data_IF_874673000858
#
_entry.id   IF_874673000858
#
_cell.length_a   1.000
_cell.length_b   1.000
_cell.length_c   1.000
_cell.angle_alpha   90.00
_cell.angle_beta   90.00
_cell.angle_gamma   90.00
#
_symmetry.space_group_name_H-M   'P 1'
#
loop_
_entity.id
_entity.type
_entity.pdbx_description
1 polymer ?
#
# COMPACT_ATOMS: atom_id res chain seq x y z
N UNK A 1 26.53 5.91 1.44
CA UNK A 1 25.38 5.47 0.20
C UNK A 1 24.52 6.88 -0.39
N UNK A 2 24.84 6.77 -1.77
CA UNK A 2 24.23 7.65 -2.35
C UNK A 2 23.32 7.37 -4.01
N UNK A 3 22.12 7.18 -3.67
CA UNK A 3 21.68 6.45 -4.70
C UNK A 3 20.29 7.57 -5.24
N UNK A 4 20.37 7.75 -6.69
CA UNK A 4 19.18 8.51 -7.30
C UNK A 4 18.59 7.70 -8.45
N UNK A 5 17.10 8.11 -8.48
CA UNK A 5 16.72 7.54 -9.23
C UNK A 5 15.34 8.37 -9.59
N UNK A 6 14.61 7.87 -10.93
CA UNK A 6 13.80 8.83 -11.33
C UNK A 6 12.64 7.82 -11.91
N UNK A 7 11.33 7.79 -11.38
CA UNK A 7 9.68 7.10 -11.78
C UNK A 7 8.95 7.64 -11.64
N UNK A 8 8.24 7.06 -12.27
CA UNK A 8 6.71 7.41 -12.92
C UNK A 8 5.75 6.77 -12.37
N UNK A 9 4.63 6.62 -11.06
CA UNK A 9 3.65 5.39 -11.17
C UNK A 9 2.96 5.76 -11.86
N UNK A 10 2.59 3.79 -12.76
CA UNK A 10 1.25 4.07 -13.37
C UNK A 10 0.43 4.02 -12.58
N UNK A 11 -1.35 4.57 -12.81
CA UNK A 11 -2.33 4.27 -11.96
C UNK A 11 -2.83 2.84 -11.51
N UNK A 12 -2.07 1.81 -12.16
CA UNK A 12 -2.37 0.48 -11.86
C UNK A 12 -1.00 0.02 -10.69
N UNK A 13 0.33 0.75 -10.93
CA UNK A 13 0.98 0.11 -10.11
C UNK A 13 0.93 0.78 -8.54
N UNK A 14 -0.37 2.13 -8.58
CA UNK A 14 -0.29 2.90 -7.55
C UNK A 14 -0.90 1.99 -6.68
N UNK A 15 -2.52 1.64 -7.52
CA UNK A 15 -3.32 0.27 -6.80
C UNK A 15 -2.00 -0.86 -6.79
N UNK A 16 -1.60 -1.58 -7.16
CA UNK A 16 -1.36 -2.62 -6.29
C UNK A 16 0.05 -2.49 -5.39
N UNK A 17 0.80 -1.74 -5.43
CA UNK A 17 1.25 -1.31 -4.50
C UNK A 17 0.60 -0.78 -2.91
N UNK A 18 -0.82 0.24 -3.35
CA UNK A 18 -1.68 0.31 -2.20
C UNK A 18 -2.56 -1.25 -1.73
N UNK A 19 -2.57 -1.99 -2.55
CA UNK A 19 -2.84 -3.41 -2.52
C UNK A 19 -2.40 -4.36 -1.49
N UNK A 20 -1.37 -4.02 -1.82
CA UNK A 20 0.36 -4.66 -0.95
C UNK A 20 0.61 -4.00 0.23
N UNK A 21 0.51 -2.72 0.49
CA UNK A 21 0.37 -1.92 1.72
C UNK A 21 -0.99 -2.20 2.68
N UNK A 22 -1.84 -2.66 1.90
CA UNK A 22 -2.86 -2.88 3.00
C UNK A 22 -3.53 -4.44 2.77
N UNK A 23 -2.79 -5.37 2.19
CA UNK A 23 -3.05 -6.77 2.60
C UNK A 23 -3.62 -7.43 3.47
N UNK A 24 -2.82 -7.00 5.10
CA UNK A 24 -3.64 -7.15 5.75
C UNK A 24 -5.43 -6.99 6.58
N UNK A 25 -5.94 -5.77 5.93
CA UNK A 25 -6.75 -5.29 6.24
C UNK A 25 -7.92 -5.52 4.86
N UNK A 26 -7.19 -5.82 3.77
CA UNK A 26 -8.44 -6.47 2.45
C UNK A 26 -8.63 -7.79 3.16
N UNK A 27 -7.45 -8.97 3.22
CA UNK A 27 -7.62 -10.52 3.67
C UNK A 27 -8.91 -10.50 4.73
N UNK A 28 -8.62 -9.39 5.34
CA UNK A 28 -9.53 -9.54 6.84
C UNK A 28 -10.86 -9.02 6.68
N UNK A 29 -10.93 -7.79 5.55
CA UNK A 29 -12.24 -7.90 4.91
C UNK A 29 -12.76 -8.73 4.24
N UNK A 30 -12.05 -9.21 3.43
CA UNK A 30 -12.71 -10.21 2.54
C UNK A 30 -13.66 -11.46 3.50
N UNK A 31 -12.57 -12.17 4.23
CA UNK A 31 -12.68 -13.15 5.41
C UNK A 31 -14.25 -13.12 6.24
N UNK A 32 -14.10 -11.65 6.84
CA UNK A 32 -15.32 -11.10 7.40
C UNK A 32 -16.23 -11.32 6.02
N UNK A 33 -16.57 -10.65 5.37
CA UNK A 33 -17.69 -10.77 4.27
C UNK A 33 -18.05 -12.09 3.57
N UNK A 34 -17.01 -12.89 3.81
CA UNK A 34 -17.64 -14.15 3.27
C UNK A 34 -18.38 -14.62 4.60
N UNK A 35 -17.64 -14.72 6.11
CA UNK A 35 -18.21 -15.43 6.82
C UNK A 35 -19.76 -14.57 7.38
N UNK A 36 -20.13 -13.59 6.88
CA UNK A 36 -21.26 -12.86 7.25
C UNK A 36 -22.15 -13.39 5.72
N UNK A 37 -21.69 -13.79 4.72
CA UNK A 37 -22.52 -14.44 4.13
C UNK A 37 -22.72 -15.53 4.16
N UNK A 38 -21.91 -16.54 4.10
CA UNK A 38 -22.49 -17.80 5.12
C UNK A 38 -23.38 -17.62 6.16
N UNK A 39 -23.22 -17.08 6.99
CA UNK A 39 -24.40 -16.89 8.60
C UNK A 39 -25.46 -16.33 7.92
N UNK A 40 -25.66 -15.38 7.25
CA UNK A 40 -26.59 -14.78 6.39
C UNK A 40 -27.69 -16.14 5.86
N UNK A 41 -26.92 -16.72 5.07
CA UNK A 41 -27.49 -18.08 4.09
C UNK A 41 -28.00 -18.84 4.93
N UNK A 42 -27.51 -19.16 5.77
CA UNK A 42 -27.40 -20.20 7.29
C UNK A 42 -29.04 -19.92 7.64
N UNK A 43 -28.53 -18.58 8.00
CA UNK A 43 -30.26 -17.56 9.18
C UNK A 43 -31.20 -18.16 8.12
N UNK A 44 -31.24 -17.69 6.90
CA UNK A 44 -32.50 -17.75 6.02
C UNK A 44 -32.85 -19.05 5.99
N UNK A 45 -32.34 -19.79 6.09
CA UNK A 45 -32.73 -21.42 5.52
C UNK A 45 -33.26 -21.99 6.85
N UNK A 46 -32.64 -21.63 8.10
CA UNK A 46 -32.71 -22.19 9.73
C UNK A 46 -34.69 -21.19 9.90
N UNK A 47 -34.46 -19.89 9.64
CA UNK A 47 -35.67 -19.03 10.49
C UNK A 47 -35.31 -17.94 9.52
N UNK A 48 -36.43 -17.66 8.58
CA UNK A 48 -36.22 -16.45 7.41
C UNK A 48 -36.84 -15.31 8.55
N UNK A 49 -35.47 -14.20 8.12
CA UNK A 49 -35.64 -13.14 8.99
C UNK A 49 -35.24 -11.89 8.56
N UNK A 50 -35.31 -10.90 8.74
CA UNK A 50 -34.27 -9.51 8.49
C UNK A 50 -33.27 -9.80 8.89
N UNK A 51 -33.03 -10.59 9.80
CA UNK A 51 -31.81 -10.32 10.32
C UNK A 51 -30.85 -11.19 9.51
N UNK A 52 -30.99 -12.25 8.33
CA UNK A 52 -30.57 -13.06 7.34
C UNK A 52 -30.15 -12.15 6.54
N UNK A 53 -31.14 -11.26 5.60
CA UNK A 53 -30.93 -10.46 4.91
C UNK A 53 -29.70 -9.02 5.20
N UNK A 54 -30.09 -9.02 6.56
CA UNK A 54 -28.67 -7.53 7.01
C UNK A 54 -27.60 -8.44 7.02
N UNK A 55 -27.28 -9.65 7.38
CA UNK A 55 -26.02 -10.00 7.39
C UNK A 55 -25.39 -10.46 6.07
N UNK A 56 -26.75 -10.55 4.99
CA UNK A 56 -26.24 -10.61 3.42
C UNK A 56 -25.44 -9.30 2.97
N UNK A 57 -26.67 -8.77 2.85
CA UNK A 57 -26.05 -7.03 2.77
C UNK A 57 -24.55 -6.43 3.25
N UNK A 58 -24.60 -6.68 4.56
CA UNK A 58 -23.16 -6.77 5.20
C UNK A 58 -22.05 -7.05 4.76
N UNK A 59 -22.22 -8.96 4.32
CA UNK A 59 -21.45 -9.57 3.97
C UNK A 59 -20.95 -9.16 2.01
N UNK A 60 -21.99 -8.61 1.10
CA UNK A 60 -21.60 -8.23 0.38
C UNK A 60 -20.94 -6.35 0.43
N UNK A 61 -21.30 -5.85 0.91
CA UNK A 61 -21.08 -4.40 1.27
C UNK A 61 -19.38 -4.44 2.07
N UNK A 62 -19.05 -5.50 2.50
CA UNK A 62 -17.63 -6.10 3.14
C UNK A 62 -16.45 -6.81 2.20
N UNK A 63 -16.91 -6.92 1.14
CA UNK A 63 -16.35 -7.59 -0.47
C UNK A 63 -16.08 -6.66 -1.37
N UNK A 64 -16.90 -5.77 -1.49
CA UNK A 64 -17.07 -4.86 -2.43
C UNK A 64 -16.59 -2.88 -1.60
N UNK A 65 -16.52 -2.86 -0.85
CA UNK A 65 -15.85 -1.81 -0.36
C UNK A 65 -14.54 -1.51 -0.73
N UNK A 66 -14.02 -2.59 0.38
CA UNK A 66 -12.47 -2.24 0.06
C UNK A 66 -11.86 -1.73 -1.40
N UNK A 67 -12.58 -2.45 -2.22
CA UNK A 67 -12.06 -2.33 -3.70
C UNK A 67 -12.99 -0.93 -4.07
N UNK A 68 -13.69 -0.41 -3.88
CA UNK A 68 -14.74 1.10 -4.16
C UNK A 68 -13.95 1.91 -3.58
N UNK A 69 -13.46 1.88 -2.22
CA UNK A 69 -12.53 3.08 -1.66
C UNK A 69 -10.89 3.10 -2.44
N UNK A 70 -10.46 1.60 -2.73
CA UNK A 70 -9.22 1.77 -3.55
C UNK A 70 -9.71 2.83 -4.76
N UNK A 71 -10.39 2.52 -5.53
CA UNK A 71 -10.76 2.98 -6.76
C UNK A 71 -11.48 4.35 -6.55
N UNK A 72 -11.93 4.83 -5.82
CA UNK A 72 -12.51 6.16 -5.26
C UNK A 72 -11.23 7.34 -4.98
N UNK A 73 -10.12 6.55 -3.87
CA UNK A 73 -9.21 7.37 -3.90
C UNK A 73 -8.29 7.55 -5.20
N UNK A 74 -8.43 6.81 -5.51
CA UNK A 74 -7.94 7.32 -7.42
C UNK A 74 -8.35 8.15 -8.21
N UNK A 75 -9.56 8.35 -7.88
CA UNK A 75 -10.52 8.92 -8.93
C UNK A 75 -10.31 10.50 -7.96
N UNK A 76 -9.86 10.18 -6.68
CA UNK A 76 -10.19 11.79 -6.05
C UNK A 76 -9.09 12.23 -6.54
N UNK A 77 -7.39 11.45 -6.09
CA UNK A 77 -6.08 12.17 -6.36
C UNK A 77 -5.70 12.61 -7.59
N UNK A 78 -6.46 12.63 -8.50
CA UNK A 78 -6.12 13.34 -10.08
C UNK A 78 -5.07 13.10 -11.03
N UNK A 79 -4.93 13.58 -11.98
CA UNK A 79 -3.40 13.28 -12.50
C UNK A 79 -2.21 13.50 -12.22
N UNK A 80 -2.27 14.74 -11.04
CA UNK A 80 -1.09 15.33 -10.36
C UNK A 80 -0.33 14.27 -9.66
N UNK A 81 -0.92 12.81 -9.11
CA UNK A 81 -0.69 12.17 -8.39
C UNK A 81 0.36 10.89 -8.73
N UNK A 82 0.41 11.55 -10.06
CA UNK A 82 1.35 10.56 -11.33
C UNK A 82 2.48 11.33 -11.83
N UNK A 83 2.85 12.46 -11.14
CA UNK A 83 4.22 13.32 -12.05
C UNK A 83 5.42 12.43 -11.49
N UNK A 84 6.28 12.29 -13.01
CA UNK A 84 7.24 12.25 -12.19
C UNK A 84 7.62 12.65 -10.81
N UNK A 85 8.82 11.63 -10.30
CA UNK A 85 9.13 11.62 -9.29
C UNK A 85 10.82 11.55 -9.47
N UNK A 86 11.48 12.79 -8.65
CA UNK A 86 13.14 12.29 -8.33
C UNK A 86 13.29 11.71 -7.06
N UNK A 87 13.60 10.41 -7.24
CA UNK A 87 14.15 10.29 -5.39
C UNK A 87 16.00 10.15 -5.37
N UNK A 88 16.07 10.90 -4.45
CA UNK A 88 17.44 10.70 -3.75
C UNK A 88 17.41 9.64 -2.79
N UNK A 89 18.47 9.17 -2.69
CA UNK A 89 18.59 8.36 -1.29
C UNK A 89 19.98 8.42 -0.78
N UNK A 90 20.27 9.29 0.84
CA UNK A 90 21.46 9.36 1.21
C UNK A 90 22.07 8.84 2.72
N UNK A 91 22.37 8.99 3.49
CA UNK A 91 22.95 8.88 4.71
C UNK A 91 22.31 9.21 5.30
N UNK A 92 21.52 10.07 5.56
CA UNK A 92 20.56 11.39 6.27
C UNK A 92 19.06 11.08 6.11
N UNK A 93 18.99 10.22 5.14
CA UNK A 93 17.13 10.13 4.54
C UNK A 93 16.79 9.95 3.43
N UNK A 94 15.70 10.02 2.82
CA UNK A 94 15.10 9.49 1.74
C UNK A 94 14.41 11.12 1.30
N UNK A 95 14.75 12.03 0.07
CA UNK A 95 14.46 12.90 -0.47
C UNK A 95 13.89 12.89 -1.44
N UNK A 96 12.40 12.94 -1.92
CA UNK A 96 11.42 12.92 -2.87
C UNK A 96 11.69 14.41 -3.41
N UNK A 97 11.71 14.42 -4.64
CA UNK A 97 11.33 15.74 -5.53
C UNK A 97 10.08 15.85 -6.84
N UNK A 98 9.23 16.06 -6.81
CA UNK A 98 8.32 16.37 -7.76
C UNK A 98 8.65 17.59 -8.22
N UNK A 99 7.49 18.05 -9.59
CA UNK A 99 7.76 19.38 -10.25
C UNK A 99 7.15 20.51 -9.25
N UNK A 100 6.78 20.31 -8.49
CA UNK A 100 5.78 21.09 -7.75
C UNK A 100 6.68 21.15 -6.00
N UNK A 101 7.04 20.25 -5.17
CA UNK A 101 7.52 19.92 -3.98
C UNK A 101 8.86 18.95 -3.92
N UNK A 102 9.35 19.46 -3.25
CA UNK A 102 10.87 18.58 -2.12
C UNK A 102 9.97 18.09 -0.95
N UNK A 103 10.12 17.11 -0.67
CA UNK A 103 9.84 16.32 0.91
C UNK A 103 10.97 15.83 1.35
N UNK A 104 11.56 15.73 2.36
CA UNK A 104 12.75 14.64 2.85
C UNK A 104 12.23 14.30 3.97
N UNK A 105 12.63 13.11 4.26
CA UNK A 105 11.95 12.18 5.60
C UNK A 105 13.76 11.69 5.63
N UNK A 106 14.00 12.23 7.22
CA UNK A 106 15.33 11.22 7.89
C UNK A 106 15.33 9.96 7.65
N UNK A 107 16.11 9.32 8.01
CA UNK A 107 15.86 7.64 8.54
C UNK A 107 14.78 6.99 9.93
N UNK A 108 15.14 8.26 10.88
CA UNK A 108 14.34 7.85 11.90
C UNK A 108 13.03 8.04 11.82
N UNK A 109 12.27 8.54 10.81
CA UNK A 109 11.07 8.66 10.58
C UNK A 109 10.27 7.32 10.01
N UNK A 110 11.29 6.66 9.81
CA UNK A 110 10.76 5.67 8.79
C UNK A 110 10.43 4.41 10.25
N UNK A 111 9.42 3.26 10.54
CA UNK A 111 9.11 2.84 11.16
C UNK A 111 9.62 1.40 10.63
N UNK A 112 9.33 1.11 9.36
CA UNK A 112 9.88 -0.29 8.67
C UNK A 112 10.11 0.41 6.93
N UNK A 113 10.85 -0.59 6.18
CA UNK A 113 11.32 -1.00 5.03
C UNK A 113 11.14 -2.22 4.98
N UNK A 114 10.03 -2.71 3.64
CA UNK A 114 9.84 -3.41 2.74
C UNK A 114 9.68 -3.67 1.34
N UNK A 115 10.80 -4.63 0.88
CA UNK A 115 10.46 -5.24 -0.30
C UNK A 115 9.20 -6.18 -0.59
N UNK A 116 8.16 -6.16 -1.03
CA UNK A 116 6.96 -6.49 -1.21
C UNK A 116 6.24 -6.21 -2.56
N UNK A 117 5.83 -7.36 -3.80
CA UNK A 117 5.13 -7.12 -4.66
C UNK A 117 5.36 -5.96 -5.86
N UNK A 118 6.96 -5.76 -6.07
CA UNK A 118 7.25 -5.00 -6.61
C UNK A 118 8.01 -3.95 -6.65
N UNK A 119 7.69 -3.59 -5.00
CA UNK A 119 7.99 -2.24 -4.41
C UNK A 119 9.06 -2.21 -3.07
N UNK A 120 9.42 -1.02 -3.05
CA UNK A 120 10.13 -0.89 -2.02
C UNK A 120 8.94 -0.08 -1.27
N UNK A 121 8.78 -0.45 -0.11
CA UNK A 121 7.48 0.34 0.89
C UNK A 121 8.32 0.78 1.95
N UNK A 122 8.52 2.30 2.36
CA UNK A 122 8.97 2.81 2.93
C UNK A 122 7.98 3.62 4.08
N UNK A 123 7.71 2.66 5.26
CA UNK A 123 6.46 2.94 6.50
C UNK A 123 6.74 3.85 6.87
N UNK A 124 5.81 4.98 7.17
CA UNK A 124 6.19 5.80 8.36
C UNK A 124 5.10 5.80 9.19
N UNK A 125 4.16 5.46 9.02
CA UNK A 125 3.13 5.29 9.74
C UNK A 125 2.26 3.63 9.85
N UNK A 126 1.45 3.07 10.09
CA UNK A 126 0.79 1.91 9.84
C UNK A 126 0.14 2.14 8.67
N UNK A 127 -0.74 3.38 8.35
CA UNK A 127 -1.66 4.53 7.43
C UNK A 127 -0.68 4.83 6.15
N UNK A 128 0.57 5.44 6.41
CA UNK A 128 1.44 5.93 5.62
C UNK A 128 2.69 5.31 5.04
N UNK A 129 2.81 4.83 3.80
CA UNK A 129 4.07 4.44 3.14
C UNK A 129 4.50 5.18 2.00
N UNK A 130 5.72 5.42 1.76
CA UNK A 130 6.23 6.10 0.48
C UNK A 130 6.66 4.67 -0.35
N UNK A 131 5.64 4.61 -1.67
CA UNK A 131 6.26 3.67 -2.27
C UNK A 131 6.85 3.98 -3.58
N UNK A 132 8.33 3.04 -4.06
CA UNK A 132 8.87 3.33 -4.74
C UNK A 132 8.75 1.87 -5.31
N UNK A 133 8.91 1.89 -6.90
CA UNK A 133 8.69 0.66 -7.69
C UNK A 133 10.44 0.21 -7.43
N UNK A 134 10.51 -1.02 -8.15
CA UNK A 134 11.59 -1.77 -7.68
C UNK A 134 12.25 -1.24 -9.11
N UNK A 135 11.69 -1.25 -10.20
CA UNK A 135 12.09 -1.28 -11.55
C UNK A 135 13.10 0.54 -11.46
N UNK A 136 12.21 1.33 -10.20
CA UNK A 136 13.29 2.78 -10.46
C UNK A 136 14.81 2.31 -9.82
N UNK A 137 15.07 1.17 -9.01
CA UNK A 137 16.35 1.18 -8.77
C UNK A 137 17.38 0.17 -9.70
N UNK A 138 18.36 0.37 -10.23
CA UNK A 138 19.15 -0.17 -10.85
C UNK A 138 19.29 -1.75 -9.67
N UNK A 139 19.79 -2.83 -10.07
CA UNK A 139 20.19 -4.00 -9.21
C UNK A 139 21.50 -3.67 -8.17
N UNK A 140 22.58 -3.07 -8.25
CA UNK A 140 23.74 -2.91 -8.05
C UNK A 140 22.78 -1.71 -6.54
N UNK A 141 22.05 -0.98 -7.11
CA UNK A 141 21.79 0.39 -5.98
C UNK A 141 20.79 -0.36 -4.94
N UNK A 142 19.94 -1.15 -5.90
CA UNK A 142 18.88 -2.18 -4.90
C UNK A 142 19.55 -2.93 -3.60
N UNK A 143 20.65 -3.56 -3.97
CA UNK A 143 21.49 -4.58 -3.33
C UNK A 143 22.26 -3.35 -2.60
N UNK A 144 22.61 -2.55 -2.67
CA UNK A 144 23.77 -1.16 -2.04
C UNK A 144 22.46 -0.94 -0.85
N UNK A 145 21.13 -0.51 -1.18
CA UNK A 145 20.19 0.00 -0.23
C UNK A 145 19.78 -0.99 0.57
N UNK A 146 19.45 -2.27 0.18
CA UNK A 146 19.37 -3.44 1.06
C UNK A 146 20.48 -3.63 2.29
N UNK A 147 21.58 -3.78 1.66
CA UNK A 147 22.82 -4.17 2.66
C UNK A 147 22.79 -2.47 3.94
N UNK A 148 22.91 -1.29 3.46
CA UNK A 148 22.45 -0.56 4.52
C UNK A 148 21.31 -0.31 4.84
N UNK A 149 20.07 -0.49 4.75
CA UNK A 149 18.57 -0.99 5.27
C UNK A 149 18.93 -1.81 6.56
N UNK A 150 19.46 -3.21 6.22
CA UNK A 150 19.77 -3.73 7.12
C UNK A 150 20.41 -3.82 8.01
N UNK A 151 21.41 -2.85 7.89
CA UNK A 151 22.68 -1.90 9.03
C UNK A 151 22.23 -1.70 9.74
N UNK A 152 20.93 -0.51 9.39
CA UNK A 152 19.97 0.29 10.37
C UNK A 152 18.86 -0.25 11.21
N UNK A 153 18.56 -1.88 10.77
CA UNK A 153 17.19 -2.59 11.32
C UNK A 153 16.33 -2.15 10.90
N UNK A 154 16.20 -1.33 9.75
CA UNK A 154 14.96 -0.90 9.05
C UNK A 154 13.95 -2.08 7.88
N UNK A 155 15.27 -2.26 7.59
CA UNK A 155 15.05 -3.66 6.97
C UNK A 155 13.79 -5.20 7.55
N UNK A 156 12.83 -4.94 6.90
CA UNK A 156 11.67 -6.23 7.53
C UNK A 156 11.24 -7.06 6.35
N UNK A 157 11.70 -8.33 6.88
CA UNK A 157 10.99 -9.24 5.57
C UNK A 157 9.30 -9.76 5.92
#
# INVERSE_FOLDING_TARGET
MRITASYTLTPAEALDGTRAFKRTWYSLSVASGGLMLLMGFTSLNLAPGPMGLFMLFNGVLFLVLPEAVLRWGRYRRGTTAYAPVALELDDEGLVLRTQDTTGGLPWPAFAAVRRQSGFWMFRITHSQAILVPERALAEADATELEAFLRAKKLLKG
#
